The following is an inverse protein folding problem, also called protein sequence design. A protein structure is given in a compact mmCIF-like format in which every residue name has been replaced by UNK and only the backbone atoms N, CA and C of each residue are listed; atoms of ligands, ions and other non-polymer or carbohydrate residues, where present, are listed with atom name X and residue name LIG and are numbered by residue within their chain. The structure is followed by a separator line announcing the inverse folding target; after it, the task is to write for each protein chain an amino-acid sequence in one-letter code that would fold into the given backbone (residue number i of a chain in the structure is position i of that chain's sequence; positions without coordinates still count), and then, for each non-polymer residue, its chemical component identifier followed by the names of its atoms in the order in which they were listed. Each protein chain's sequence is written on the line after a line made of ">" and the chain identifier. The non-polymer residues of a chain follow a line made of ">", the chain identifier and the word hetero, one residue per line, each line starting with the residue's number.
data_IF_677131362305
#
_entry.id   IF_677131362305
#
_cell.length_a   1.000
_cell.length_b   1.000
_cell.length_c   1.000
_cell.angle_alpha   90.00
_cell.angle_beta   90.00
_cell.angle_gamma   90.00
#
_symmetry.space_group_name_H-M   'P 1'
#
loop_
_entity.id
_entity.type
_entity.pdbx_description
1 polymer ?
#
# COMPACT_ATOMS: atom_id res chain seq x y z
N UNK A 1 -18.42 1.48 5.09
CA UNK A 1 -17.10 1.80 4.80
C UNK A 1 -16.47 2.22 6.26
N UNK A 2 -15.45 2.16 6.14
CA UNK A 2 -14.20 2.46 7.36
C UNK A 2 -13.50 3.49 6.80
N UNK A 3 -13.45 4.38 7.90
CA UNK A 3 -12.64 5.67 7.21
C UNK A 3 -11.97 5.92 8.62
N UNK A 4 -10.66 6.86 8.20
CA UNK A 4 -10.01 7.34 9.35
C UNK A 4 -9.98 7.46 10.19
N UNK A 5 -9.70 7.77 11.40
CA UNK A 5 -10.73 8.23 12.68
C UNK A 5 -10.20 9.79 12.66
N UNK A 6 -11.16 10.77 13.29
CA UNK A 6 -10.54 11.88 13.88
C UNK A 6 -9.11 12.24 13.93
N UNK A 7 -8.30 11.02 14.67
CA UNK A 7 -7.04 11.57 14.83
C UNK A 7 -6.17 11.12 13.94
N UNK A 8 -6.18 10.70 12.76
CA UNK A 8 -5.16 10.44 11.70
C UNK A 8 -4.40 8.79 12.35
N UNK A 9 -4.77 8.06 12.73
CA UNK A 9 -4.55 6.88 13.29
C UNK A 9 -3.87 6.11 12.28
N UNK A 10 -4.64 5.67 11.00
CA UNK A 10 -4.43 5.48 9.75
C UNK A 10 -3.30 5.92 8.59
N UNK A 11 -3.24 7.57 8.87
CA UNK A 11 -1.69 8.09 8.27
C UNK A 11 -0.84 7.96 8.56
N UNK A 12 -1.06 8.48 10.77
CA UNK A 12 0.44 8.57 10.88
C UNK A 12 0.85 7.57 11.08
N UNK A 13 0.22 6.16 10.84
CA UNK A 13 0.75 5.12 11.02
C UNK A 13 1.36 4.50 9.73
N UNK A 14 0.92 5.64 8.42
CA UNK A 14 1.48 4.59 7.41
C UNK A 14 2.14 6.11 6.47
N UNK A 15 2.29 6.69 7.07
CA UNK A 15 3.07 8.78 6.77
C UNK A 15 2.19 8.45 5.55
N UNK A 16 0.63 8.23 4.91
CA UNK A 16 0.16 8.43 3.91
C UNK A 16 -0.16 9.50 3.32
N UNK A 17 0.38 10.80 4.15
CA UNK A 17 0.13 12.11 3.33
C UNK A 17 0.84 12.34 2.58
N UNK A 18 0.69 13.00 1.40
CA UNK A 18 -0.70 13.94 0.92
C UNK A 18 -1.39 12.71 0.09
N UNK A 19 -0.73 11.20 -0.47
CA UNK A 19 -1.13 10.41 -0.84
C UNK A 19 -0.22 9.29 -0.80
N UNK A 20 -0.19 7.80 -0.87
CA UNK A 20 0.65 6.49 -1.00
C UNK A 20 -0.36 5.88 -1.18
N UNK A 21 0.14 4.53 -2.17
CA UNK A 21 -0.47 3.25 -2.21
C UNK A 21 0.54 2.30 -1.77
N UNK A 22 -0.06 1.03 -0.79
CA UNK A 22 0.75 -0.06 -0.22
C UNK A 22 0.10 -1.69 -0.57
N UNK A 23 1.15 -2.58 -0.89
CA UNK A 23 0.30 -3.55 -1.25
C UNK A 23 0.99 -4.48 0.09
N UNK A 24 -0.07 -5.22 0.54
CA UNK A 24 0.14 -6.21 1.73
C UNK A 24 -0.12 -7.42 1.22
N UNK A 25 0.32 -8.49 1.71
CA UNK A 25 0.33 -9.80 1.65
C UNK A 25 -0.63 -10.68 2.22
N UNK A 26 -1.08 -12.20 2.20
CA UNK A 26 -2.04 -12.44 2.84
C UNK A 26 -1.75 -12.82 4.56
N UNK A 27 -0.39 -12.54 4.83
CA UNK A 27 0.09 -12.07 5.97
C UNK A 27 -0.49 -11.13 7.03
N UNK A 28 -0.39 -9.97 5.90
CA UNK A 28 -0.45 -8.53 6.34
C UNK A 28 0.79 -7.91 6.54
N UNK A 29 1.43 -7.96 5.87
CA UNK A 29 3.01 -7.83 5.31
C UNK A 29 2.93 -6.90 4.40
N UNK A 30 3.72 -5.62 4.86
CA UNK A 30 3.85 -4.39 3.56
C UNK A 30 5.02 -5.02 2.35
N UNK A 31 4.22 -5.37 1.56
CA UNK A 31 5.62 -5.88 0.07
C UNK A 31 5.76 -4.63 -0.68
N UNK A 32 5.10 -3.71 -0.32
CA UNK A 32 5.18 -2.44 -1.70
C UNK A 32 4.94 -1.29 -0.64
N UNK A 33 5.33 -0.15 -1.17
CA UNK A 33 4.69 1.17 -0.94
C UNK A 33 5.22 2.16 -1.88
N UNK A 34 4.36 3.11 -2.16
CA UNK A 34 4.61 4.20 -3.46
C UNK A 34 5.97 4.94 -2.73
N UNK A 35 6.43 6.12 -3.44
CA UNK A 35 6.76 7.22 -2.60
C UNK A 35 5.97 8.43 -2.42
N UNK A 36 5.72 9.29 -1.70
CA UNK A 36 5.45 10.00 -1.23
C UNK A 36 4.58 11.21 -2.14
N UNK A 37 3.29 11.48 -1.99
CA UNK A 37 3.10 12.43 -2.97
C UNK A 37 2.56 12.28 -4.62
N UNK A 38 1.82 13.22 -5.22
CA UNK A 38 1.37 12.90 -6.68
C UNK A 38 2.26 12.52 -7.38
N UNK A 39 3.34 12.89 -7.43
CA UNK A 39 4.93 12.06 -8.27
C UNK A 39 5.06 10.79 -7.83
N UNK A 40 4.48 10.41 -6.55
CA UNK A 40 5.13 9.03 -6.34
C UNK A 40 3.81 7.81 -6.85
N UNK A 41 2.79 8.43 -7.02
CA UNK A 41 1.47 8.10 -7.39
C UNK A 41 1.50 6.76 -9.32
N UNK A 42 2.47 6.00 -9.31
CA UNK A 42 2.50 5.17 -10.11
C UNK A 42 1.57 4.20 -10.32
N UNK A 43 0.62 3.73 -10.67
CA UNK A 43 -0.15 2.92 -10.72
C UNK A 43 0.20 1.53 -11.71
N UNK A 44 0.86 1.80 -12.50
CA UNK A 44 1.13 0.49 -13.11
C UNK A 44 2.29 -0.21 -12.53
N UNK A 45 3.37 1.04 -11.77
CA UNK A 45 4.34 -0.17 -10.68
C UNK A 45 3.40 -0.89 -9.55
N UNK A 46 2.52 -0.32 -9.35
CA UNK A 46 1.65 -0.79 -7.64
C UNK A 46 0.76 -2.01 -8.69
N UNK A 47 0.59 -2.07 -9.98
CA UNK A 47 -0.41 -3.34 -10.43
C UNK A 47 0.73 -4.26 -10.57
N UNK A 48 2.07 -3.92 -10.93
CA UNK A 48 3.23 -5.18 -10.64
C UNK A 48 3.17 -5.42 -9.52
N UNK A 49 3.35 -4.94 -8.51
CA UNK A 49 3.73 -5.46 -7.08
C UNK A 49 2.08 -6.15 -6.37
N UNK A 50 1.07 -6.07 -7.05
CA UNK A 50 0.02 -6.77 -6.56
C UNK A 50 0.08 -8.02 -7.45
N UNK A 51 0.49 -8.31 -8.62
CA UNK A 51 0.88 -9.55 -9.46
C UNK A 51 1.74 -10.35 -8.73
N UNK A 52 3.16 -9.60 -8.39
CA UNK A 52 3.97 -10.20 -7.45
C UNK A 52 3.65 -10.84 -5.98
N UNK A 53 2.51 -10.16 -5.73
CA UNK A 53 2.67 -10.92 -4.41
C UNK A 53 1.44 -11.78 -4.18
N UNK A 54 0.75 -11.98 -5.37
CA UNK A 54 -0.09 -13.01 -6.15
C UNK A 54 0.53 -14.48 -6.58
N UNK A 55 1.68 -14.09 -7.00
CA UNK A 55 2.73 -15.09 -7.55
C UNK A 55 3.63 -15.65 -6.41
N UNK A 56 4.05 -14.68 -5.34
CA UNK A 56 5.00 -15.19 -4.22
C UNK A 56 3.43 -15.89 -3.28
N UNK A 57 2.68 -15.69 -3.01
CA UNK A 57 1.45 -16.34 -2.28
C UNK A 57 0.85 -17.58 -2.74
N UNK A 58 1.16 -18.22 -4.01
CA UNK A 58 0.84 -19.40 -4.45
C UNK A 58 2.21 -20.07 -4.38
N UNK A 59 3.01 -19.60 -4.03
CA UNK A 59 4.50 -20.58 -3.82
C UNK A 59 4.41 -20.94 -2.65
N UNK A 60 4.12 -20.20 -1.35
CA UNK A 60 3.97 -20.66 -0.42
C UNK A 60 3.18 -22.11 0.67
#
# INVERSE_FOLDING_TARGET
>A
MLLDDMNNQAEEKYIAWPDRLFVLDAVGLITYHSALGPEGFNVDEWELAIKAVFAHDQNR
#
